data_IF_381111843616
#
_entry.id   IF_381111843616
#
_cell.length_a   1.000
_cell.length_b   1.000
_cell.length_c   1.000
_cell.angle_alpha   90.00
_cell.angle_beta   90.00
_cell.angle_gamma   90.00
#
_symmetry.space_group_name_H-M   'P 1'
#
loop_
_entity.id
_entity.type
_entity.pdbx_description
1 polymer ?
#
# COMPACT_ATOMS: atom_id res chain seq x y z
N UNK A 1 13.14 -33.46 15.95
CA UNK A 1 13.45 -32.01 16.18
C UNK A 1 14.15 -30.81 15.27
N UNK A 2 14.83 -31.31 13.89
CA UNK A 2 15.34 -30.70 13.02
C UNK A 2 14.42 -29.89 12.12
N UNK A 3 13.02 -30.93 12.02
CA UNK A 3 12.15 -30.50 10.88
C UNK A 3 11.12 -29.59 12.00
N UNK A 4 10.95 -29.99 13.26
CA UNK A 4 10.65 -28.86 13.42
C UNK A 4 10.74 -27.29 14.10
N UNK A 5 12.47 -27.09 14.17
CA UNK A 5 12.80 -26.07 14.49
C UNK A 5 12.73 -25.28 13.19
N UNK A 6 13.00 -25.66 11.90
CA UNK A 6 12.68 -25.16 10.66
C UNK A 6 11.71 -24.33 10.38
N UNK A 7 10.30 -26.01 11.02
CA UNK A 7 8.83 -25.39 11.15
C UNK A 7 8.55 -23.95 11.75
N UNK A 8 9.28 -23.84 13.08
CA UNK A 8 9.23 -22.74 13.74
C UNK A 8 9.41 -21.38 13.35
N UNK A 9 10.98 -21.40 12.40
CA UNK A 9 11.66 -20.52 11.73
C UNK A 9 10.90 -20.01 10.62
N UNK A 10 10.44 -20.69 9.47
CA UNK A 10 9.65 -20.67 8.87
C UNK A 10 7.84 -19.81 8.95
N UNK A 11 7.80 -20.13 10.41
CA UNK A 11 6.46 -19.70 10.45
C UNK A 11 6.69 -18.27 11.33
N UNK A 12 7.97 -17.96 12.25
CA UNK A 12 8.63 -16.87 12.46
C UNK A 12 8.87 -15.85 11.85
N UNK A 13 9.49 -16.49 10.04
CA UNK A 13 9.65 -15.92 8.78
C UNK A 13 8.86 -15.11 8.75
N UNK A 14 7.18 -15.84 8.47
CA UNK A 14 6.30 -15.46 7.84
C UNK A 14 5.17 -14.55 8.77
N UNK A 15 5.71 -14.82 9.70
CA UNK A 15 4.79 -13.59 10.98
C UNK A 15 5.46 -12.29 11.02
N UNK A 16 6.82 -12.55 10.52
CA UNK A 16 7.60 -11.45 10.71
C UNK A 16 7.19 -10.51 9.73
N UNK A 17 7.32 -11.39 8.03
CA UNK A 17 6.48 -10.69 6.71
C UNK A 17 5.56 -10.03 6.94
N UNK A 18 4.35 -10.77 7.66
CA UNK A 18 3.32 -9.97 7.74
C UNK A 18 2.81 -9.06 9.00
N UNK A 19 3.82 -8.68 9.90
CA UNK A 19 3.83 -7.99 11.06
C UNK A 19 4.77 -6.71 10.22
N UNK A 20 5.64 -7.28 9.05
CA UNK A 20 6.18 -5.51 8.80
C UNK A 20 5.16 -4.74 7.82
N UNK A 21 4.58 -5.51 6.67
CA UNK A 21 3.36 -5.55 5.77
C UNK A 21 2.15 -4.91 6.44
N UNK A 22 1.44 -5.25 7.56
CA UNK A 22 0.74 -4.30 8.71
C UNK A 22 1.46 -3.60 9.24
N UNK A 23 2.76 -3.41 9.46
CA UNK A 23 3.63 -2.12 10.46
C UNK A 23 3.38 -0.82 8.78
N UNK A 24 4.08 -1.32 7.65
CA UNK A 24 3.70 -0.38 6.76
C UNK A 24 2.63 -0.03 6.43
N UNK A 25 1.03 -0.59 6.35
CA UNK A 25 0.07 0.30 6.18
C UNK A 25 -0.30 0.68 7.56
N UNK A 26 -0.21 0.86 8.44
CA UNK A 26 -0.40 1.26 9.72
C UNK A 26 0.46 2.48 9.99
N UNK A 27 1.89 2.29 9.13
CA UNK A 27 2.31 3.51 9.14
C UNK A 27 1.82 4.83 7.94
N UNK A 28 1.20 4.26 6.91
CA UNK A 28 1.20 4.53 6.12
C UNK A 28 -0.47 5.58 6.87
N UNK A 29 -1.18 4.79 7.12
CA UNK A 29 -2.20 5.86 7.97
C UNK A 29 -2.05 6.94 8.84
N UNK A 30 -0.98 6.04 10.13
CA UNK A 30 -0.30 7.18 10.77
C UNK A 30 0.13 8.34 10.34
N UNK A 31 0.70 8.49 9.14
CA UNK A 31 0.90 9.70 8.46
C UNK A 31 0.12 10.47 7.41
N UNK A 32 -1.47 9.43 7.46
CA UNK A 32 -2.38 10.47 7.01
C UNK A 32 -3.07 11.24 7.97
N UNK A 33 -3.29 10.45 9.17
CA UNK A 33 -3.73 10.78 10.54
C UNK A 33 -3.07 12.06 10.73
N UNK A 34 -1.66 11.86 11.16
CA UNK A 34 -0.53 13.25 11.84
C UNK A 34 -1.08 14.32 10.99
N UNK A 35 -0.78 14.00 9.52
CA UNK A 35 -0.88 14.88 8.74
C UNK A 35 -2.21 16.09 8.23
N UNK A 36 -3.47 15.50 8.64
CA UNK A 36 -4.22 15.83 8.41
C UNK A 36 -4.80 16.52 9.84
N UNK A 37 -4.22 16.30 10.87
CA UNK A 37 -4.88 16.55 12.31
C UNK A 37 -3.20 18.06 12.19
N UNK A 38 -2.54 17.82 11.92
CA UNK A 38 -1.49 19.28 11.72
C UNK A 38 -2.50 20.08 11.03
N UNK A 39 -3.14 19.77 9.98
CA UNK A 39 -4.06 20.91 8.70
C UNK A 39 -5.37 20.85 9.90
N UNK A 40 -5.81 20.88 10.89
CA UNK A 40 -6.82 21.14 11.75
C UNK A 40 -6.19 22.01 12.53
N UNK A 41 -5.17 21.59 12.89
CA UNK A 41 -4.14 22.53 14.19
C UNK A 41 -3.83 23.93 13.68
N UNK A 42 -3.48 24.16 12.45
CA UNK A 42 -3.30 25.14 11.64
C UNK A 42 -4.65 25.50 11.25
N UNK A 43 -5.35 25.32 10.83
CA UNK A 43 -6.59 26.03 10.48
C UNK A 43 -7.50 26.15 11.34
N UNK A 44 -7.74 25.68 12.50
CA UNK A 44 -8.93 26.39 13.58
C UNK A 44 -7.98 26.97 14.45
N UNK A 45 -6.78 26.33 14.92
CA UNK A 45 -6.21 27.03 16.03
C UNK A 45 -5.17 27.82 15.64
N UNK A 46 -4.50 28.00 14.67
CA UNK A 46 -2.97 28.87 14.62
C UNK A 46 -3.53 30.00 13.67
N UNK A 47 -4.45 29.60 12.63
CA UNK A 47 -4.73 31.13 12.17
C UNK A 47 -5.69 32.21 12.69
N UNK A 48 -6.60 31.22 13.17
CA UNK A 48 -7.72 32.55 14.17
C UNK A 48 -7.38 33.07 15.81
N UNK A 49 -5.66 32.43 15.72
CA UNK A 49 -5.20 32.91 16.92
C UNK A 49 -3.98 34.15 16.51
N UNK A 50 -3.84 34.16 15.60
CA UNK A 50 -2.99 34.97 14.98
C UNK A 50 -3.51 36.30 14.26
N UNK A 51 -4.98 35.82 14.10
CA UNK A 51 -5.78 37.59 13.76
C UNK A 51 -7.41 37.64 15.25
N UNK A 52 -6.77 37.51 16.46
CA UNK A 52 -7.22 37.66 17.87
C UNK A 52 -8.58 36.66 18.21
N UNK A 53 -8.40 35.63 17.47
CA UNK A 53 -9.51 34.20 17.90
C UNK A 53 -10.81 34.44 16.98
N UNK A 54 -10.35 35.38 15.61
CA UNK A 54 -11.43 35.00 14.74
C UNK A 54 -11.12 34.33 13.60
N UNK A 55 -11.72 33.53 12.87
CA UNK A 55 -10.89 33.13 11.48
C UNK A 55 -11.51 33.57 10.65
N UNK A 56 -10.28 34.02 9.99
CA UNK A 56 -10.26 34.85 8.69
C UNK A 56 -11.06 34.23 7.12
N UNK A 57 -11.47 34.70 6.68
CA UNK A 57 -11.88 33.85 5.54
C UNK A 57 -10.75 34.07 4.72
N UNK A 58 -11.30 32.92 3.49
CA UNK A 58 -10.05 33.04 2.35
C UNK A 58 -10.39 34.25 1.91
N UNK A 59 -11.19 35.75 2.18
CA UNK A 59 -11.20 36.88 1.07
C UNK A 59 -10.79 37.51 2.20
N UNK A 60 -10.26 37.58 3.22
CA UNK A 60 -9.63 38.16 4.15
C UNK A 60 -7.95 37.94 4.01
N UNK A 61 -7.79 36.60 3.59
CA UNK A 61 -5.75 36.48 3.51
C UNK A 61 -5.72 36.92 2.18
N UNK A 62 -6.37 37.63 0.96
CA UNK A 62 -6.33 37.90 -0.19
C UNK A 62 -5.91 39.10 0.33
N UNK A 63 -7.08 39.97 1.04
CA UNK A 63 -6.93 41.13 1.22
C UNK A 63 -5.66 41.60 1.95
N UNK A 64 -5.23 40.43 3.10
CA UNK A 64 -3.93 40.88 3.65
C UNK A 64 -2.69 40.51 3.01
N UNK A 65 -2.81 39.71 1.98
CA UNK A 65 -1.51 39.67 0.95
C UNK A 65 -1.54 41.11 0.40
N UNK A 66 -2.31 42.00 -0.16
CA UNK A 66 -2.20 43.45 -0.92
C UNK A 66 -1.45 44.62 0.29
N UNK A 67 -1.71 44.32 1.57
CA UNK A 67 -0.99 45.50 2.50
C UNK A 67 0.74 45.84 2.46
N UNK A 68 0.94 46.74 1.71
CA UNK A 68 2.30 47.77 1.36
C UNK A 68 2.87 47.39 2.86
N UNK A 69 2.29 47.38 4.35
CA UNK A 69 3.27 46.88 5.27
C UNK A 69 2.75 45.71 6.59
N UNK A 70 2.84 44.78 5.86
CA UNK A 70 2.14 43.79 6.50
C UNK A 70 3.26 43.63 8.01
N UNK A 71 2.36 43.12 8.59
CA UNK A 71 2.41 43.08 9.91
C UNK A 71 3.13 41.67 10.36
N UNK A 72 4.07 41.30 11.40
CA UNK A 72 4.39 39.94 11.69
C UNK A 72 3.18 38.47 11.47
N UNK A 73 2.19 38.72 11.80
CA UNK A 73 1.42 38.10 11.97
C UNK A 73 0.90 37.57 10.87
N UNK A 74 0.54 38.81 10.33
CA UNK A 74 -0.45 38.78 8.65
C UNK A 74 0.85 37.75 8.18
N UNK A 75 2.37 37.96 8.26
CA UNK A 75 3.12 37.47 7.52
C UNK A 75 2.78 36.19 8.00
N UNK A 76 2.85 35.71 9.03
CA UNK A 76 2.78 34.03 9.55
C UNK A 76 1.83 33.32 8.99
N UNK A 77 0.27 34.21 9.12
CA UNK A 77 -0.84 33.48 8.47
C UNK A 77 -0.59 33.91 7.22
N UNK A 78 -0.25 34.38 6.21
CA UNK A 78 -0.03 33.69 5.19
C UNK A 78 0.61 32.94 4.45
N UNK A 79 2.38 32.71 5.08
CA UNK A 79 2.55 31.48 5.20
C UNK A 79 1.99 30.28 5.62
N UNK A 80 0.91 29.92 6.84
CA UNK A 80 -0.08 28.94 6.97
C UNK A 80 -1.04 28.48 6.02
N UNK A 81 -1.78 29.94 5.48
CA UNK A 81 -2.55 29.73 4.08
C UNK A 81 -1.43 28.70 3.19
N UNK A 82 -0.54 29.48 2.58
CA UNK A 82 0.02 28.93 1.81
C UNK A 82 0.11 27.57 1.53
N UNK A 83 0.57 26.64 3.16
CA UNK A 83 0.74 25.48 3.46
C UNK A 83 -0.48 24.57 3.47
N UNK A 84 -1.66 25.16 3.78
CA UNK A 84 -2.26 24.29 3.79
C UNK A 84 -2.70 23.45 3.05
N UNK A 85 -2.96 24.19 1.49
CA UNK A 85 -2.39 23.38 -0.08
C UNK A 85 -2.04 21.65 -0.02
N UNK A 86 -0.57 21.91 0.43
CA UNK A 86 0.14 20.93 0.68
C UNK A 86 0.22 20.09 1.78
N UNK A 87 -0.28 20.38 2.78
CA UNK A 87 -0.75 19.61 4.09
C UNK A 87 -2.25 18.53 3.50
N UNK A 88 -2.84 19.40 2.51
CA UNK A 88 -4.03 18.64 2.20
C UNK A 88 -3.26 17.59 0.92
N UNK A 89 -2.63 17.63 0.36
CA UNK A 89 -1.81 16.68 -0.63
C UNK A 89 -1.25 15.49 0.12
N UNK A 90 0.06 15.74 1.02
CA UNK A 90 1.28 15.07 1.28
C UNK A 90 0.54 13.70 2.15
N UNK A 91 -0.57 13.85 3.15
CA UNK A 91 -0.94 12.92 3.57
C UNK A 91 -1.52 11.75 2.30
N UNK A 92 -2.40 12.17 1.70
CA UNK A 92 -2.68 11.57 0.31
C UNK A 92 -1.72 10.77 -0.40
N UNK A 93 -0.78 11.05 -0.71
CA UNK A 93 0.87 10.83 -1.42
C UNK A 93 1.14 9.61 -0.42
N UNK A 94 1.50 10.30 0.92
CA UNK A 94 2.47 9.16 1.51
C UNK A 94 1.22 7.98 1.77
N UNK A 95 0.33 7.93 1.63
CA UNK A 95 -1.10 6.75 2.08
C UNK A 95 -0.70 6.13 0.25
N UNK A 96 -0.66 6.11 -0.26
CA UNK A 96 -0.73 5.85 -1.69
C UNK A 96 0.94 5.48 -1.96
N UNK A 97 1.71 5.74 -1.45
CA UNK A 97 3.14 4.95 -1.47
C UNK A 97 3.31 4.06 -0.86
N UNK A 98 3.08 4.03 0.76
CA UNK A 98 3.24 3.03 1.71
C UNK A 98 1.87 2.07 1.01
N UNK A 99 1.07 2.38 0.49
CA UNK A 99 0.04 0.91 -0.05
C UNK A 99 0.69 0.28 -1.14
N UNK A 100 1.52 1.28 -2.07
CA UNK A 100 2.22 0.71 -3.16
C UNK A 100 3.25 -0.33 -2.83
N UNK A 101 3.62 0.17 -1.66
CA UNK A 101 4.80 -0.03 -1.51
C UNK A 101 4.72 -1.81 -0.49
N UNK A 102 3.37 -1.73 0.23
CA UNK A 102 2.96 -2.75 1.09
C UNK A 102 2.41 -3.81 -0.39
N UNK A 103 1.44 -3.26 -1.16
CA UNK A 103 0.88 -3.83 -2.28
C UNK A 103 2.06 -5.08 -3.13
N UNK A 104 3.67 -4.01 -3.37
CA UNK A 104 4.61 -4.95 -4.23
C UNK A 104 5.29 -5.85 -3.29
N UNK A 105 5.38 -5.33 -2.27
CA UNK A 105 5.82 -6.23 -1.39
C UNK A 105 5.08 -7.82 -1.15
N UNK A 106 3.78 -7.88 -1.38
CA UNK A 106 3.17 -8.88 -1.36
C UNK A 106 3.20 -9.33 -2.91
N UNK A 107 3.36 -9.18 -3.65
CA UNK A 107 3.69 -10.01 -4.75
C UNK A 107 4.37 -11.06 -4.99
N UNK A 108 5.80 -11.67 -3.79
CA UNK A 108 6.58 -12.90 -4.03
C UNK A 108 5.73 -13.62 -4.25
N UNK A 109 4.43 -14.00 -4.03
CA UNK A 109 3.49 -15.40 -3.60
C UNK A 109 1.50 -15.10 -4.62
N UNK A 110 2.13 -14.52 -5.95
CA UNK A 110 0.25 -14.34 -6.45
C UNK A 110 -0.77 -13.45 -6.24
N UNK A 111 -0.53 -13.04 -5.35
CA UNK A 111 -1.61 -11.99 -5.14
C UNK A 111 -2.13 -10.93 -6.47
N UNK A 112 -1.90 -11.36 -7.35
CA UNK A 112 -1.74 -10.03 -8.34
C UNK A 112 -2.98 -10.27 -9.24
N UNK A 113 -3.68 -10.98 -9.67
CA UNK A 113 -5.22 -11.26 -10.20
C UNK A 113 -5.77 -10.67 -8.82
N UNK A 114 -5.56 -11.06 -7.31
CA UNK A 114 -6.97 -10.10 -6.51
C UNK A 114 -6.80 -8.08 -6.59
N UNK A 115 -4.85 -8.48 -6.66
CA UNK A 115 -5.15 -6.95 -7.40
C UNK A 115 -5.75 -6.11 -8.52
N UNK A 116 -5.52 -7.31 -9.18
CA UNK A 116 -6.07 -6.64 -10.46
C UNK A 116 -7.60 -6.12 -10.53
N UNK A 117 -8.41 -7.66 -10.34
CA UNK A 117 -9.60 -7.72 -9.61
C UNK A 117 -10.36 -6.51 -8.71
N UNK A 118 -9.47 -6.16 -7.15
CA UNK A 118 -10.03 -4.97 -7.07
C UNK A 118 -9.80 -3.77 -7.61
N UNK A 119 -8.70 -3.33 -8.22
CA UNK A 119 -8.05 -1.95 -8.66
C UNK A 119 -9.10 -2.01 -10.10
N UNK A 120 -10.02 -3.08 -10.55
CA UNK A 120 -11.48 -2.49 -11.52
C UNK A 120 -12.20 -2.63 -11.14
N UNK A 121 -12.58 -3.28 -10.05
CA UNK A 121 -13.79 -2.75 -9.10
C UNK A 121 -13.65 -1.21 -8.66
N UNK A 122 -12.81 -1.28 -8.22
CA UNK A 122 -12.45 0.28 -7.63
C UNK A 122 -12.26 1.12 -9.06
N UNK A 123 -11.91 0.96 -10.17
CA UNK A 123 -11.92 1.66 -11.12
C UNK A 123 -13.42 2.07 -11.53
N UNK A 124 -14.38 0.82 -11.37
CA UNK A 124 -15.93 1.14 -12.22
C UNK A 124 -16.48 1.60 -11.10
N UNK A 125 -16.12 1.47 -9.76
CA UNK A 125 -17.25 2.53 -8.62
C UNK A 125 -16.88 3.71 -9.22
N UNK A 126 -15.53 4.29 -9.06
CA UNK A 126 -14.75 5.77 -8.90
C UNK A 126 -15.67 6.54 -10.12
N UNK A 127 -15.41 5.77 -11.97
CA UNK A 127 -15.78 6.08 -12.65
C UNK A 127 -17.15 6.42 -12.72
N UNK A 128 -18.13 5.49 -12.10
CA UNK A 128 -19.94 5.32 -11.86
C UNK A 128 -19.67 6.82 -10.97
N UNK A 129 -18.97 6.90 -9.50
CA UNK A 129 -19.29 8.29 -8.92
C UNK A 129 -18.63 9.46 -9.27
N UNK A 130 -17.64 9.95 -10.33
CA UNK A 130 -17.68 10.77 -11.36
C UNK A 130 -18.56 10.98 -12.29
N UNK A 131 -19.08 9.75 -12.77
CA UNK A 131 -20.14 10.42 -13.62
C UNK A 131 -21.59 11.04 -13.15
N UNK A 132 -21.81 10.34 -12.00
CA UNK A 132 -22.89 10.67 -10.97
C UNK A 132 -22.80 11.95 -10.74
N UNK A 133 -21.57 12.38 -10.02
CA UNK A 133 -21.36 13.73 -10.20
C UNK A 133 -21.65 15.13 -11.03
N UNK A 134 -20.83 14.37 -12.49
CA UNK A 134 -21.14 15.33 -13.31
C UNK A 134 -22.24 15.47 -13.70
N UNK A 135 -22.88 14.08 -14.32
CA UNK A 135 -24.33 14.58 -14.35
C UNK A 135 -25.33 15.13 -13.45
N UNK A 136 -24.72 14.91 -11.72
CA UNK A 136 -25.34 15.95 -11.46
C UNK A 136 -25.67 17.52 -11.54
N UNK A 137 -24.24 18.08 -11.77
CA UNK A 137 -24.29 19.49 -12.42
C UNK A 137 -24.62 19.77 -13.55
N UNK A 138 -24.84 19.01 -14.54
CA UNK A 138 -24.89 18.99 -15.79
C UNK A 138 -26.30 19.03 -15.78
N UNK A 139 -27.21 18.35 -15.00
CA UNK A 139 -28.56 19.03 -14.84
C UNK A 139 -28.95 19.99 -13.71
N UNK A 140 -28.59 20.22 -13.16
CA UNK A 140 -28.95 20.88 -11.92
C UNK A 140 -28.37 22.46 -12.86
N UNK A 141 -27.21 22.23 -13.69
CA UNK A 141 -27.26 23.65 -15.03
C UNK A 141 -28.16 24.09 -15.76
N UNK A 142 -29.39 22.78 -16.56
CA UNK A 142 -30.49 22.60 -17.35
C UNK A 142 -31.43 23.12 -16.32
N UNK A 143 -31.77 21.98 -16.02
CA UNK A 143 -32.82 22.52 -15.56
C UNK A 143 -33.59 22.57 -13.28
N UNK A 144 -32.33 22.93 -12.93
CA UNK A 144 -31.89 23.14 -11.28
C UNK A 144 -32.42 22.06 -11.12
N UNK A 145 -32.59 20.93 -10.72
CA UNK A 145 -32.97 19.50 -10.20
C UNK A 145 -31.37 18.33 -10.65
N UNK A 146 -30.39 18.46 -10.00
CA UNK A 146 -28.90 17.98 -9.93
C UNK A 146 -29.20 16.44 -10.05
N UNK A 147 -30.01 15.83 -9.00
CA UNK A 147 -30.00 14.57 -8.81
C UNK A 147 -30.38 14.01 -9.66
N UNK A 148 -31.36 14.10 -10.58
CA UNK A 148 -32.01 13.55 -11.99
C UNK A 148 -30.95 12.97 -12.77
N UNK A 149 -30.15 14.01 -13.23
CA UNK A 149 -29.08 13.55 -14.10
C UNK A 149 -28.04 12.69 -13.64
N UNK A 150 -27.24 12.66 -12.00
CA UNK A 150 -26.93 11.76 -11.51
C UNK A 150 -27.09 10.13 -11.57
N UNK A 151 -28.51 10.27 -11.37
CA UNK A 151 -29.29 9.13 -11.29
C UNK A 151 -29.45 8.30 -12.25
N UNK A 152 -29.78 9.52 -13.70
CA UNK A 152 -30.18 8.90 -15.18
C UNK A 152 -28.36 8.21 -15.85
N UNK A 153 -27.41 9.43 -15.54
CA UNK A 153 -26.22 8.33 -16.08
C UNK A 153 -25.50 7.85 -14.98
N UNK A 154 -26.00 7.70 -13.83
CA UNK A 154 -25.34 6.60 -13.22
C UNK A 154 -26.21 5.02 -13.20
N UNK A 155 -27.15 5.35 -13.80
CA UNK A 155 -28.09 3.71 -14.37
C UNK A 155 -27.73 3.64 -15.32
N UNK A 156 -26.98 4.42 -15.88
CA UNK A 156 -26.66 4.20 -17.64
C UNK A 156 -25.41 3.40 -17.60
N UNK A 157 -24.50 4.06 -17.03
CA UNK A 157 -23.30 3.05 -16.62
C UNK A 157 -23.47 1.78 -16.22
N UNK A 158 -24.53 1.57 -15.46
CA UNK A 158 -24.67 -0.16 -14.69
C UNK A 158 -24.99 -0.86 -16.38
N UNK A 159 -25.94 -0.51 -16.69
CA UNK A 159 -26.52 -1.15 -18.03
C UNK A 159 -25.02 -1.50 -18.96
N UNK A 160 -24.47 -0.54 -19.02
CA UNK A 160 -22.94 -1.12 -19.87
C UNK A 160 -21.93 -1.66 -18.87
N UNK A 161 -22.42 -2.30 -17.76
CA UNK A 161 -21.36 -2.93 -16.72
C UNK A 161 -20.38 -3.62 -17.67
N UNK A 162 -21.11 -5.05 -18.16
CA UNK A 162 -20.38 -5.92 -18.92
C UNK A 162 -19.12 -4.91 -19.44
N UNK A 163 -19.78 -4.41 -20.74
CA UNK A 163 -18.51 -4.09 -21.51
C UNK A 163 -17.30 -3.43 -21.04
N UNK A 164 -17.54 -2.12 -20.11
CA UNK A 164 -16.83 -1.54 -19.37
C UNK A 164 -15.37 -2.47 -18.44
N UNK A 165 -16.22 -3.01 -17.78
CA UNK A 165 -15.26 -4.10 -16.84
C UNK A 165 -14.54 -4.70 -17.74
N UNK A 166 -14.71 -5.46 -19.28
CA UNK A 166 -13.80 -6.22 -19.89
C UNK A 166 -12.78 -5.19 -20.41
N UNK A 167 -12.96 -3.83 -20.98
CA UNK A 167 -12.39 -3.17 -20.86
C UNK A 167 -11.16 -2.61 -20.44
N UNK A 168 -11.78 -2.49 -18.14
CA UNK A 168 -10.86 -2.48 -17.38
C UNK A 168 -10.05 -3.39 -17.13
N UNK A 169 -10.77 -4.66 -17.59
CA UNK A 169 -9.79 -5.74 -17.28
C UNK A 169 -8.78 -5.67 -18.45
N UNK A 170 -8.95 -5.55 -19.53
CA UNK A 170 -7.67 -5.21 -20.34
C UNK A 170 -6.97 -3.89 -20.56
N UNK A 171 -7.10 -3.43 -19.79
CA UNK A 171 -6.24 -1.60 -19.26
C UNK A 171 -5.40 -2.56 -17.87
N UNK A 172 -6.12 -3.17 -17.35
CA UNK A 172 -5.43 -3.74 -15.74
C UNK A 172 -4.28 -4.92 -16.28
N UNK A 173 -4.68 -5.85 -17.16
CA UNK A 173 -3.53 -6.89 -18.04
C UNK A 173 -2.46 -5.93 -18.00
N UNK A 174 -2.46 -4.86 -19.01
CA UNK A 174 -1.65 -4.29 -19.30
C UNK A 174 -0.68 -3.40 -18.43
N UNK A 175 -1.21 -2.78 -17.40
CA UNK A 175 -0.56 -2.17 -16.28
C UNK A 175 -0.32 -2.65 -15.21
N UNK A 176 -0.76 -4.22 -14.85
CA UNK A 176 -0.50 -5.05 -13.57
C UNK A 176 -0.70 -6.67 -14.58
N UNK A 177 0.45 -7.08 -15.39
CA UNK A 177 0.58 -8.77 -15.42
C UNK A 177 0.62 -9.15 -14.75
N UNK A 178 -0.44 -9.92 -14.77
CA UNK A 178 -0.44 -11.03 -13.40
C UNK A 178 0.76 -12.24 -14.42
N UNK A 179 1.75 -12.64 -13.42
CA UNK A 179 2.72 -13.50 -13.77
C UNK A 179 1.79 -14.92 -13.92
N UNK A 180 0.96 -15.17 -12.82
CA UNK A 180 0.34 -16.09 -12.73
C UNK A 180 -1.47 -15.63 -12.46
N UNK A 181 -2.26 -16.51 -13.43
CA UNK A 181 -3.87 -17.20 -13.39
C UNK A 181 -4.31 -17.28 -11.60
N UNK A 182 -5.14 -17.14 -11.36
CA UNK A 182 -5.85 -17.36 -10.43
C UNK A 182 -5.87 -19.05 -9.99
N UNK A 183 -6.01 -20.10 -11.10
CA UNK A 183 -6.30 -21.30 -10.95
C UNK A 183 -4.56 -21.73 -10.59
N UNK A 184 -3.40 -21.33 -11.44
CA UNK A 184 -2.25 -21.12 -11.24
C UNK A 184 -1.81 -20.84 -9.81
N UNK A 185 -2.07 -19.68 -9.23
CA UNK A 185 -1.65 -19.59 -8.31
C UNK A 185 -2.31 -20.15 -6.80
N UNK A 186 -3.56 -20.97 -7.12
CA UNK A 186 -3.92 -21.95 -6.34
C UNK A 186 -3.19 -23.11 -6.13
N UNK A 187 -2.74 -23.72 -7.76
CA UNK A 187 -1.67 -24.85 -7.20
C UNK A 187 -0.18 -24.70 -7.06
N UNK A 188 0.18 -23.47 -7.50
CA UNK A 188 1.58 -22.94 -6.41
C UNK A 188 1.46 -23.09 -5.35
N UNK A 189 0.41 -22.73 -4.73
CA UNK A 189 0.01 -22.55 -3.10
C UNK A 189 -0.09 -24.35 -2.68
N UNK A 190 -0.89 -24.55 -3.37
CA UNK A 190 -0.77 -26.27 -2.74
C UNK A 190 0.72 -27.22 -3.05
N UNK A 191 1.63 -26.49 -4.57
CA UNK A 191 2.69 -26.88 -4.60
C UNK A 191 4.04 -26.62 -3.37
N UNK A 192 3.74 -25.07 -2.93
CA UNK A 192 4.98 -25.08 -2.35
C UNK A 192 4.52 -25.04 -0.62
N UNK A 193 3.44 -25.67 -0.01
CA UNK A 193 2.76 -26.10 0.99
C UNK A 193 2.97 -28.16 0.62
N UNK A 194 3.34 -28.39 -0.67
CA UNK A 194 3.83 -30.24 -0.64
C UNK A 194 5.30 -29.81 -0.32
N UNK A 195 5.54 -28.93 -1.12
CA UNK A 195 7.78 -28.64 -0.58
C UNK A 195 8.36 -28.47 0.44
N UNK A 196 7.38 -28.49 1.54
CA UNK A 196 7.69 -27.56 3.05
C UNK A 196 8.94 -28.25 3.66
N UNK A 197 9.42 -29.10 3.23
CA UNK A 197 10.53 -30.40 3.62
C UNK A 197 11.79 -30.30 2.51
N UNK A 198 11.72 -29.59 1.19
CA UNK A 198 12.20 -29.62 0.67
C UNK A 198 12.49 -30.85 -0.50
N UNK A 199 11.93 -31.60 -0.28
CA UNK A 199 11.34 -32.92 -1.15
C UNK A 199 10.00 -33.50 -1.23
N UNK A 200 9.01 -32.99 -2.65
CA UNK A 200 8.00 -33.44 -2.79
C UNK A 200 7.90 -35.34 -2.80
N UNK A 201 6.88 -36.04 -2.34
CA UNK A 201 7.32 -37.51 -2.16
C UNK A 201 6.45 -38.11 -3.43
N UNK A 202 6.07 -39.01 -4.14
CA UNK A 202 5.30 -39.73 -4.47
C UNK A 202 3.87 -39.49 -4.91
N UNK A 203 3.55 -39.81 -2.92
CA UNK A 203 1.77 -39.19 -3.05
C UNK A 203 1.53 -38.13 -3.43
N UNK A 204 2.74 -37.20 -2.72
CA UNK A 204 2.19 -35.67 -3.05
C UNK A 204 2.58 -35.15 -4.40
N UNK A 205 2.89 -35.84 -5.37
CA UNK A 205 3.52 -35.89 -6.21
C UNK A 205 1.71 -36.27 -7.81
N UNK A 206 1.31 -37.21 -6.77
CA UNK A 206 0.01 -37.64 -7.22
C UNK A 206 -1.05 -36.55 -7.00
N UNK A 207 -1.31 -36.06 -5.74
CA UNK A 207 -2.17 -34.98 -5.36
C UNK A 207 -2.13 -33.83 -6.17
N UNK A 208 -0.70 -33.48 -5.96
CA UNK A 208 -0.63 -32.13 -7.49
C UNK A 208 -0.74 -32.44 -8.62
N UNK A 209 -0.86 -33.83 -8.99
CA UNK A 209 -1.73 -33.96 -10.65
C UNK A 209 -2.97 -33.47 -10.48
N UNK A 210 -3.64 -34.39 -9.37
CA UNK A 210 -4.90 -34.49 -9.28
C UNK A 210 -5.39 -32.71 -9.42
N UNK A 211 -4.85 -32.24 -8.32
CA UNK A 211 -5.40 -30.59 -8.41
C UNK A 211 -5.01 -30.00 -9.69
N UNK A 212 -3.77 -30.07 -10.38
CA UNK A 212 -3.92 -29.47 -11.73
C UNK A 212 -4.81 -29.52 -12.60
N UNK A 213 -5.32 -31.01 -12.88
CA UNK A 213 -6.74 -31.35 -13.69
C UNK A 213 -7.58 -31.20 -12.77
N UNK A 214 -7.78 -30.84 -11.74
CA UNK A 214 -9.31 -30.46 -11.35
C UNK A 214 -9.51 -28.42 -11.39
N UNK A 215 -8.33 -28.23 -11.61
CA UNK A 215 -7.84 -26.46 -11.72
C UNK A 215 -7.82 -26.33 -13.31
N UNK A 216 -7.78 -27.27 -14.34
CA UNK A 216 -7.63 -27.30 -15.54
C UNK A 216 -6.32 -26.41 -16.12
N UNK A 217 -4.85 -27.11 -15.37
CA UNK A 217 -3.88 -26.86 -15.81
C UNK A 217 -3.17 -27.83 -17.00
N UNK A 218 -2.66 -28.03 -17.66
CA UNK A 218 -2.12 -28.62 -18.94
C UNK A 218 -0.90 -28.90 -17.94
N UNK A 219 -0.22 -30.62 -18.17
CA UNK A 219 0.69 -30.60 -17.45
C UNK A 219 1.89 -29.94 -17.98
N UNK A 220 2.75 -29.68 -19.37
CA UNK A 220 3.13 -28.61 -19.89
C UNK A 220 3.52 -27.46 -18.84
N UNK A 221 2.28 -26.86 -18.64
CA UNK A 221 2.13 -25.39 -17.89
C UNK A 221 2.22 -25.81 -16.75
N UNK A 222 1.95 -26.97 -15.97
CA UNK A 222 2.56 -27.17 -14.50
C UNK A 222 4.16 -27.41 -14.55
N UNK A 223 4.92 -27.89 -15.03
CA UNK A 223 6.22 -28.25 -15.12
C UNK A 223 6.96 -26.71 -15.22
N UNK A 224 6.73 -25.83 -16.29
CA UNK A 224 6.95 -24.59 -16.15
C UNK A 224 6.55 -23.63 -15.05
N UNK A 225 5.59 -23.79 -14.41
CA UNK A 225 5.30 -23.18 -13.07
C UNK A 225 6.52 -23.66 -12.24
N UNK A 226 6.54 -25.16 -11.63
CA UNK A 226 7.08 -25.30 -11.01
C UNK A 226 8.98 -25.27 -10.96
N UNK A 227 9.10 -24.83 -12.40
CA UNK A 227 10.51 -24.52 -12.69
C UNK A 227 10.74 -23.26 -12.17
N UNK A 228 9.87 -22.16 -12.95
CA UNK A 228 9.86 -20.84 -12.48
C UNK A 228 9.88 -20.72 -11.10
N UNK A 229 9.03 -21.80 -10.63
CA UNK A 229 8.87 -20.88 -9.26
C UNK A 229 10.23 -21.19 -8.30
N UNK A 230 10.61 -22.54 -8.31
CA UNK A 230 11.60 -22.71 -7.99
C UNK A 230 13.40 -21.86 -7.99
N UNK A 231 13.34 -21.03 -9.81
CA UNK A 231 14.02 -20.13 -9.44
C UNK A 231 13.93 -19.12 -9.24
N UNK A 232 12.60 -18.33 -8.98
CA UNK A 232 12.44 -17.67 -8.11
C UNK A 232 12.89 -17.33 -6.58
N UNK A 233 12.59 -18.82 -6.03
CA UNK A 233 12.93 -18.99 -4.74
C UNK A 233 14.66 -18.92 -4.90
N UNK A 234 15.25 -19.62 -5.38
CA UNK A 234 16.85 -20.11 -5.67
C UNK A 234 17.24 -18.37 -5.44
N UNK A 235 16.96 -17.36 -6.71
CA UNK A 235 17.21 -16.44 -6.84
C UNK A 235 16.93 -15.31 -5.43
N UNK A 236 15.29 -15.82 -4.98
CA UNK A 236 15.80 -15.04 -3.12
C UNK A 236 16.46 -15.34 -2.59
N UNK A 237 17.05 -16.78 -2.59
CA UNK A 237 17.89 -17.04 -1.22
C UNK A 237 19.78 -16.77 -1.71
N UNK A 238 19.67 -16.32 -3.00
CA UNK A 238 20.84 -15.89 -3.37
C UNK A 238 21.31 -13.98 -3.21
N UNK A 239 20.04 -13.59 -3.24
CA UNK A 239 20.24 -12.02 -2.92
C UNK A 239 20.83 -12.22 -1.54
N UNK A 240 22.18 -11.42 -1.63
CA UNK A 240 22.83 -10.87 -0.24
C UNK A 240 21.57 -10.20 1.00
N UNK A 241 21.01 -10.80 1.80
CA UNK A 241 19.79 -10.13 3.00
C UNK A 241 19.89 -8.63 3.07
N UNK A 242 19.53 -7.87 3.06
CA UNK A 242 19.70 -6.93 2.85
C UNK A 242 20.12 -6.38 4.37
N UNK A 243 21.50 -5.44 4.11
CA UNK A 243 22.26 -5.62 5.23
C UNK A 243 21.85 -4.73 6.55
N UNK A 244 21.24 -5.24 7.80
CA UNK A 244 20.75 -4.99 8.40
C UNK A 244 21.02 -3.52 8.98
N UNK A 245 19.54 -2.70 9.01
CA UNK A 245 19.56 -1.02 9.32
C UNK A 245 19.60 -0.94 10.99
N UNK A 246 20.14 0.04 11.28
CA UNK A 246 20.10 0.75 12.74
C UNK A 246 18.89 1.10 12.82
N UNK A 247 18.27 0.77 13.66
CA UNK A 247 16.75 1.14 13.89
C UNK A 247 17.61 2.41 15.35
N UNK A 248 18.19 1.55 15.95
CA UNK A 248 18.17 2.51 17.28
C UNK A 248 19.50 2.32 17.69
N UNK A 249 20.27 3.31 17.94
CA UNK A 249 21.74 3.77 19.29
C UNK A 249 21.25 4.50 20.43
N UNK A 250 22.06 4.02 21.12
CA UNK A 250 21.88 4.33 22.71
C UNK A 250 23.26 4.50 23.21
N UNK A 251 23.70 5.23 24.41
CA UNK A 251 24.98 4.87 25.05
C UNK A 251 24.20 4.38 26.67
N UNK A 252 24.89 3.67 27.24
CA UNK A 252 24.01 3.45 28.60
C UNK A 252 24.93 3.76 29.57
N UNK A 253 24.33 4.11 31.07
CA UNK A 253 24.65 4.78 32.30
C UNK A 253 26.23 4.36 32.62
N UNK A 254 26.94 3.30 32.03
CA UNK A 254 28.10 2.90 32.18
C UNK A 254 29.28 3.08 31.00
N UNK A 255 28.58 3.72 29.91
CA UNK A 255 29.22 4.48 28.98
C UNK A 255 29.75 3.29 27.61
N UNK A 256 28.54 2.11 27.64
CA UNK A 256 28.64 1.43 26.41
C UNK A 256 27.84 2.25 25.30
N UNK A 257 28.23 1.94 24.08
CA UNK A 257 27.74 2.23 22.97
C UNK A 257 26.91 0.92 22.30
N UNK A 258 25.41 0.96 22.19
CA UNK A 258 24.95 0.24 21.59
C UNK A 258 23.64 0.32 20.40
N UNK A 259 23.33 -0.66 19.44
CA UNK A 259 22.72 -0.44 18.54
C UNK A 259 21.68 -1.24 17.96
N UNK A 260 20.01 -0.81 17.98
CA UNK A 260 19.04 -2.14 17.93
C UNK A 260 18.69 -2.20 16.04
N UNK A 261 18.80 -3.11 15.58
CA UNK A 261 18.80 -3.61 14.24
C UNK A 261 17.31 -3.70 13.88
N UNK A 262 16.64 -3.57 12.75
CA UNK A 262 15.80 -3.93 12.01
C UNK A 262 15.23 -5.46 12.18
N UNK A 263 16.42 -6.17 11.52
CA UNK A 263 16.19 -7.75 12.21
C UNK A 263 15.66 -7.89 13.42
N UNK A 264 15.85 -7.42 14.66
CA UNK A 264 15.48 -7.88 15.73
C UNK A 264 16.86 -8.32 16.87
N UNK A 265 18.15 -7.94 15.99
CA UNK A 265 19.44 -8.11 16.90
C UNK A 265 19.87 -7.22 17.64
N UNK A 266 20.63 -6.81 18.84
CA UNK A 266 21.19 -6.28 19.61
C UNK A 266 22.63 -6.24 19.86
N UNK A 267 23.35 -4.96 19.08
CA UNK A 267 24.59 -5.19 19.25
C UNK A 267 25.33 -3.91 19.72
N UNK A 268 26.99 -3.89 20.33
CA UNK A 268 27.26 -3.21 21.43
C UNK A 268 28.59 -3.35 21.01
N UNK A 269 29.16 -1.78 21.19
CA UNK A 269 30.45 -0.96 20.87
C UNK A 269 31.06 -1.75 21.57
N UNK A 270 32.25 -2.63 21.17
CA UNK A 270 33.75 -2.82 22.07
C UNK A 270 34.50 -2.13 22.07
N UNK A 271 35.01 -0.76 21.62
CA UNK A 271 35.67 0.26 21.09
C UNK A 271 36.52 0.12 19.72
N UNK A 272 36.47 -0.81 18.77
CA UNK A 272 37.00 -1.19 17.89
C UNK A 272 35.87 -1.75 16.92
N UNK A 273 34.90 -2.60 17.42
CA UNK A 273 33.99 -3.59 16.33
C UNK A 273 32.89 -3.32 16.81
N UNK A 274 31.69 -4.08 16.47
CA UNK A 274 30.55 -4.04 16.82
C UNK A 274 29.84 -5.79 16.89
N UNK A 275 29.83 -5.97 18.23
CA UNK A 275 29.61 -7.36 18.58
C UNK A 275 28.07 -7.34 19.08
N UNK A 276 27.65 -8.85 18.27
CA UNK A 276 26.33 -8.99 18.55
C UNK A 276 26.31 -9.65 20.37
N UNK A 277 25.21 -8.71 21.12
CA UNK A 277 24.78 -9.20 22.29
C UNK A 277 23.82 -10.44 22.20
#
# INVERSE_FOLDING_TARGET
MRASMKQYEKVEDENKKNSLTSRSLYIGFLGKVIGNMMLFVIMFLVIPALHGGTSPSLGDALVDGLDPNPSLAQIISDYCWMLIPYLMVLPFAFEGMMFAHASMKDTVLGIDSKLRRTFRNSMFTGLGAFFFIIGSEVMESIMGYGIFGGVLLGSSVMLVRKPIINTLDKMSAKIIPSTYTETETAYLKAYSAAGVDGKISDSERGILNMTAEALGITVERTTELEAMFNLTVEEEASNPPAEPQVVQQWTDEHGYTWRAMDDGTTLWWTGTDWKKY
#
